data_IF_288697842804
#
_entry.id   IF_288697842804
#
_cell.length_a   1.000
_cell.length_b   1.000
_cell.length_c   1.000
_cell.angle_alpha   90.00
_cell.angle_beta   90.00
_cell.angle_gamma   90.00
#
_symmetry.space_group_name_H-M   'P 1'
#
loop_
_entity.id
_entity.type
_entity.pdbx_description
1 polymer ?
#
# COMPACT_ATOMS: atom_id res chain seq x y z
N UNK A 1 -1.06 6.10 -18.23
CA UNK A 1 -0.39 7.98 -18.78
C UNK A 1 0.34 8.17 -17.45
N UNK A 2 1.11 8.22 -17.31
CA UNK A 2 2.23 8.65 -16.04
C UNK A 2 2.06 9.47 -16.24
N UNK A 3 2.41 10.48 -14.93
CA UNK A 3 1.63 11.59 -14.41
C UNK A 3 2.98 11.99 -13.09
N UNK A 4 2.82 13.07 -12.35
CA UNK A 4 3.75 13.84 -11.51
C UNK A 4 3.79 12.68 -10.31
N UNK A 5 2.73 12.18 -9.82
CA UNK A 5 2.57 11.20 -9.48
C UNK A 5 3.06 10.00 -9.11
N UNK A 6 2.89 9.62 -10.33
CA UNK A 6 3.59 8.25 -10.68
C UNK A 6 5.11 8.56 -10.87
N UNK A 7 5.50 9.66 -11.42
CA UNK A 7 7.23 10.02 -11.01
C UNK A 7 7.95 9.79 -9.63
N UNK A 8 6.69 10.75 -8.58
CA UNK A 8 7.01 11.33 -7.48
C UNK A 8 7.07 9.35 -6.59
N UNK A 9 6.27 8.84 -6.91
CA UNK A 9 6.34 7.55 -5.98
C UNK A 9 6.78 6.58 -6.52
N UNK A 10 7.64 5.94 -7.96
CA UNK A 10 8.13 5.48 -8.84
C UNK A 10 6.50 4.21 -9.17
N UNK A 11 5.66 4.53 -9.41
CA UNK A 11 4.88 3.49 -9.60
C UNK A 11 4.34 3.63 -11.22
N UNK A 12 3.73 2.72 -11.32
CA UNK A 12 3.22 2.64 -13.16
C UNK A 12 1.84 3.10 -13.35
N UNK A 13 0.72 3.27 -11.97
CA UNK A 13 -0.45 3.79 -12.51
C UNK A 13 -0.70 4.73 -11.20
N UNK A 14 -1.84 5.42 -11.33
CA UNK A 14 -1.96 6.56 -10.53
C UNK A 14 -3.33 5.93 -9.70
N UNK A 15 -2.94 5.23 -9.25
CA UNK A 15 -3.98 4.29 -8.33
C UNK A 15 -3.52 4.01 -6.88
N UNK A 16 -4.32 4.15 -5.93
CA UNK A 16 -3.64 3.88 -4.63
C UNK A 16 -5.13 2.73 -4.13
N UNK A 17 -4.72 2.15 -3.32
CA UNK A 17 -5.30 1.22 -2.68
C UNK A 17 -5.82 1.84 -1.25
N UNK A 18 -6.14 1.92 -0.84
CA UNK A 18 -7.14 2.72 0.54
C UNK A 18 -6.52 2.08 1.24
N UNK A 19 -5.87 2.79 3.07
CA UNK A 19 -5.26 2.38 3.64
C UNK A 19 -6.99 2.31 4.90
N UNK A 20 -7.23 0.49 4.69
CA UNK A 20 -8.55 0.78 5.52
C UNK A 20 -8.20 -0.44 6.82
N UNK A 21 -8.53 -0.06 7.68
CA UNK A 21 -8.05 -0.64 8.94
C UNK A 21 -9.10 -2.23 8.95
N UNK A 22 -8.37 -3.45 9.36
CA UNK A 22 -8.40 -4.53 9.28
C UNK A 22 -8.57 -5.38 7.90
N UNK A 23 -8.47 -4.16 6.87
CA UNK A 23 -8.38 -4.97 5.32
C UNK A 23 -7.62 -5.04 4.36
N UNK A 24 -6.78 -3.62 5.14
CA UNK A 24 -5.56 -3.54 3.90
C UNK A 24 -4.19 -4.22 4.66
N UNK A 25 -4.34 -5.43 4.62
CA UNK A 25 -2.99 -6.45 5.06
C UNK A 25 -1.87 -6.30 4.19
N UNK A 26 -0.82 -7.01 4.38
CA UNK A 26 0.65 -7.26 3.55
C UNK A 26 0.36 -7.94 2.15
N UNK A 27 -0.63 -8.90 2.04
CA UNK A 27 -1.28 -9.63 0.60
C UNK A 27 -2.02 -8.92 -0.18
N UNK A 28 -3.07 -8.14 0.19
CA UNK A 28 -3.45 -7.04 -0.60
C UNK A 28 -2.67 -5.72 -1.00
N UNK A 29 -1.84 -5.18 0.00
CA UNK A 29 -0.56 -4.58 -0.59
C UNK A 29 0.15 -4.48 -1.50
N UNK A 30 0.34 -5.76 -0.91
CA UNK A 30 1.76 -6.08 -1.80
C UNK A 30 1.10 -6.73 -3.42
N UNK A 31 0.10 -7.43 -3.44
CA UNK A 31 -0.62 -7.77 -5.09
C UNK A 31 -1.14 -6.22 -5.64
N UNK A 32 -0.99 -5.06 -5.16
CA UNK A 32 -1.42 -3.39 -5.58
C UNK A 32 0.04 -3.35 -6.37
N UNK A 33 0.75 -3.40 -5.09
CA UNK A 33 2.26 -2.84 -5.47
C UNK A 33 3.22 -3.62 -6.38
N UNK A 34 3.09 -4.96 -6.85
CA UNK A 34 3.40 -5.52 -7.59
C UNK A 34 2.55 -5.41 -9.30
N UNK A 35 1.35 -5.12 -9.26
CA UNK A 35 0.19 -4.58 -10.14
C UNK A 35 0.80 -3.13 -10.87
N UNK A 36 1.57 -2.41 -9.99
CA UNK A 36 2.55 -0.89 -10.35
C UNK A 36 1.32 0.10 -9.64
N UNK A 37 0.50 -0.36 -9.20
CA UNK A 37 -0.19 0.82 -8.42
C UNK A 37 0.63 1.12 -6.99
N UNK A 38 -0.02 2.25 -6.20
CA UNK A 38 0.34 1.81 -4.70
C UNK A 38 -0.60 1.25 -3.57
N UNK A 39 -0.17 0.22 -3.10
CA UNK A 39 -0.57 -0.01 -1.81
C UNK A 39 -0.46 0.48 -0.62
N UNK A 40 -1.36 0.31 0.45
CA UNK A 40 -1.09 1.51 1.73
C UNK A 40 -2.05 0.38 3.15
N UNK A 41 -0.68 0.06 4.05
CA UNK A 41 -1.14 -0.72 4.84
C UNK A 41 -2.20 0.09 5.88
N UNK A 42 -2.95 -0.43 6.08
CA UNK A 42 -4.25 -0.07 7.03
C UNK A 42 -3.70 -0.07 8.36
N UNK A 43 -2.99 0.61 9.21
CA UNK A 43 -2.78 0.17 10.58
C UNK A 43 -3.38 0.72 11.59
N UNK A 44 -4.49 1.54 11.42
CA UNK A 44 -5.88 1.21 12.38
C UNK A 44 -5.84 0.36 13.43
N UNK A 45 -5.54 0.39 14.63
CA UNK A 45 -5.90 -0.53 15.49
C UNK A 45 -4.71 -1.73 16.03
N UNK A 46 -3.71 -1.26 14.88
CA UNK A 46 -2.94 -2.27 15.77
C UNK A 46 -1.70 -1.61 16.82
N UNK A 47 -0.86 -2.68 17.14
CA UNK A 47 0.41 -2.26 17.87
C UNK A 47 1.62 -2.13 17.12
N UNK A 48 2.52 -1.56 17.36
CA UNK A 48 3.48 -1.36 16.40
C UNK A 48 4.08 -2.73 16.21
N UNK A 49 4.74 -3.80 17.01
CA UNK A 49 4.85 -4.86 16.64
C UNK A 49 3.95 -5.46 15.52
N UNK A 50 2.98 -5.52 15.77
CA UNK A 50 1.72 -6.11 14.16
C UNK A 50 2.23 -5.59 13.25
N UNK A 51 1.89 -3.66 13.11
CA UNK A 51 2.79 -3.08 11.96
C UNK A 51 3.90 -3.63 11.72
N UNK A 52 4.79 -3.99 12.61
CA UNK A 52 6.20 -4.50 12.06
C UNK A 52 6.24 -5.43 11.06
N UNK A 53 5.25 -6.81 11.67
CA UNK A 53 4.90 -8.02 10.93
C UNK A 53 4.26 -7.99 9.42
N UNK A 54 3.72 -6.54 9.03
CA UNK A 54 2.78 -5.98 7.89
C UNK A 54 4.19 -5.60 7.20
N UNK A 55 5.16 -5.12 7.21
CA UNK A 55 5.94 -4.44 6.46
C UNK A 55 6.92 -5.01 6.47
N UNK A 56 7.89 -5.95 7.67
CA UNK A 56 8.57 -7.00 6.54
C UNK A 56 7.74 -7.83 5.43
#
# INVERSE_FOLDING_TARGET
MANRICAMLEIKYPVFSGGMAHVARAPLVAAVSEAGGLGIIGAGGMSPEDLEREIA
#
